data_IF_299866799933
#
_entry.id   IF_299866799933
#
_cell.length_a   1.000
_cell.length_b   1.000
_cell.length_c   1.000
_cell.angle_alpha   90.00
_cell.angle_beta   90.00
_cell.angle_gamma   90.00
#
_symmetry.space_group_name_H-M   'P 1'
#
loop_
_entity.id
_entity.type
_entity.pdbx_description
1 polymer ?
#
# COMPACT_ATOMS: atom_id res chain seq x y z
N UNK A 1 -4.81 -8.00 -5.94
CA UNK A 1 -4.61 -7.47 -4.99
C UNK A 1 -2.96 -8.34 -5.40
N UNK A 2 -2.26 -6.58 -5.71
CA UNK A 2 -0.69 -7.38 -6.01
C UNK A 2 0.36 -7.24 -4.90
N UNK A 3 0.58 -8.58 -4.46
CA UNK A 3 2.09 -9.19 -3.56
C UNK A 3 3.07 -8.04 -3.17
N UNK A 4 3.08 -7.81 -1.81
CA UNK A 4 3.95 -7.08 -1.13
C UNK A 4 5.42 -7.87 -1.41
N UNK A 5 6.79 -7.56 -1.53
CA UNK A 5 7.62 -8.47 -1.22
C UNK A 5 6.98 -9.51 0.23
N UNK A 6 7.86 -10.25 0.62
CA UNK A 6 7.80 -11.26 1.55
C UNK A 6 8.26 -10.73 2.98
N UNK A 7 8.86 -9.68 3.15
CA UNK A 7 9.18 -9.10 4.08
C UNK A 7 8.82 -7.69 3.91
N UNK A 8 8.01 -7.55 3.23
CA UNK A 8 6.99 -6.12 3.89
C UNK A 8 5.74 -6.40 4.32
N UNK A 9 5.81 -5.79 4.85
CA UNK A 9 4.39 -5.30 6.28
C UNK A 9 3.99 -4.30 6.45
N UNK A 10 2.49 -4.23 6.46
CA UNK A 10 1.48 -3.70 6.50
C UNK A 10 1.82 -2.76 8.15
N UNK A 11 1.53 -1.81 8.60
CA UNK A 11 1.22 -1.69 9.72
C UNK A 11 0.39 -0.89 10.04
N UNK A 12 0.04 -0.04 9.11
CA UNK A 12 -1.07 0.82 9.45
C UNK A 12 -1.88 0.63 8.12
N UNK A 13 -3.35 1.02 8.48
CA UNK A 13 -3.76 1.72 6.83
C UNK A 13 -5.14 2.53 7.33
N UNK A 14 -4.99 4.14 6.72
CA UNK A 14 -6.27 4.87 6.92
C UNK A 14 -6.92 4.55 5.55
N UNK A 15 -8.49 4.90 6.33
CA UNK A 15 -9.16 4.54 5.24
C UNK A 15 -9.68 5.90 4.02
N UNK A 16 -10.02 5.55 2.54
CA UNK A 16 -10.10 6.49 2.20
C UNK A 16 -11.65 7.06 2.00
N UNK A 17 -12.18 7.34 2.81
CA UNK A 17 -13.72 7.86 3.12
C UNK A 17 -13.35 8.98 3.90
N UNK A 18 -14.54 9.30 4.02
CA UNK A 18 -14.61 10.93 4.38
C UNK A 18 -13.79 10.98 6.11
N UNK A 19 -13.81 9.74 6.71
CA UNK A 19 -13.51 10.00 8.50
C UNK A 19 -12.23 9.58 8.34
N UNK A 20 -11.74 9.35 7.54
CA UNK A 20 -10.47 8.64 7.72
C UNK A 20 -9.33 7.51 8.31
N UNK A 21 -10.45 6.76 8.76
CA UNK A 21 -10.40 6.10 9.72
C UNK A 21 -9.02 5.06 9.80
N UNK A 22 -8.95 5.17 10.92
CA UNK A 22 -7.41 4.44 11.32
C UNK A 22 -7.09 2.89 11.65
N UNK A 23 -6.43 2.15 11.21
CA UNK A 23 -6.28 0.87 11.42
C UNK A 23 -4.85 0.64 11.88
N UNK A 24 -4.74 0.30 13.15
CA UNK A 24 -2.95 0.13 13.54
C UNK A 24 -3.06 -1.02 14.66
N UNK A 25 -2.52 -2.62 14.38
CA UNK A 25 -2.27 -2.93 13.15
C UNK A 25 -3.45 -4.03 12.69
N UNK A 26 -3.51 -3.80 11.42
CA UNK A 26 -4.06 -4.15 10.73
C UNK A 26 -4.99 -5.59 10.97
N UNK A 27 -5.83 -6.02 10.76
CA UNK A 27 -6.14 -7.45 10.99
C UNK A 27 -5.40 -8.47 9.70
N UNK A 28 -5.26 -9.42 9.99
CA UNK A 28 -4.97 -10.96 8.92
C UNK A 28 -6.21 -11.04 7.68
N UNK A 29 -6.96 -10.62 8.10
CA UNK A 29 -8.21 -10.55 6.71
C UNK A 29 -8.16 -9.22 6.30
N UNK A 30 -7.56 -8.24 6.90
CA UNK A 30 -7.98 -7.18 6.37
C UNK A 30 -8.08 -6.86 5.07
N UNK A 31 -8.50 -6.27 4.06
CA UNK A 31 -7.93 -6.06 2.62
C UNK A 31 -8.25 -4.19 2.39
N UNK A 32 -7.63 -4.07 1.20
CA UNK A 32 -7.56 -2.78 0.83
C UNK A 32 -8.52 -2.30 0.14
N UNK A 33 -8.72 -0.99 0.37
CA UNK A 33 -9.86 -0.39 -0.99
C UNK A 33 -9.28 0.50 -1.38
N UNK A 34 -9.60 1.33 -2.64
CA UNK A 34 -9.29 2.28 -3.44
C UNK A 34 -9.35 3.27 -2.84
N UNK A 35 -8.26 4.29 -2.32
CA UNK A 35 -8.35 5.48 -1.44
C UNK A 35 -7.56 5.35 -0.51
N UNK A 36 -7.07 4.05 0.00
CA UNK A 36 -6.88 3.44 1.50
C UNK A 36 -5.56 4.01 1.16
N UNK A 37 -4.71 5.07 2.40
CA UNK A 37 -3.82 4.60 2.25
C UNK A 37 -2.84 3.99 3.42
N UNK A 38 -1.49 3.14 2.49
CA UNK A 38 -1.20 2.06 3.41
C UNK A 38 0.44 2.86 4.21
N UNK A 39 0.77 2.55 5.48
CA UNK A 39 1.84 2.40 5.76
C UNK A 39 2.69 1.18 5.85
N UNK A 40 3.42 1.00 5.21
CA UNK A 40 4.80 -0.18 5.31
C UNK A 40 6.23 -0.04 5.95
N UNK A 41 6.59 -1.01 6.21
CA UNK A 41 7.91 -1.23 6.92
C UNK A 41 8.47 -2.62 6.36
N UNK A 42 9.70 -2.76 5.92
CA UNK A 42 10.79 -3.57 5.29
C UNK A 42 12.01 -2.98 4.81
N UNK A 43 12.26 -3.92 3.82
CA UNK A 43 13.79 -3.55 3.27
C UNK A 43 13.70 -2.52 2.76
N UNK A 44 14.87 -1.92 2.61
CA UNK A 44 14.45 -0.41 1.97
C UNK A 44 14.53 -0.49 0.00
N UNK A 45 15.53 -1.49 -0.03
CA UNK A 45 15.44 -1.44 -1.85
C UNK A 45 13.59 -2.36 -1.75
N UNK A 46 13.28 -3.47 -1.07
CA UNK A 46 12.12 -4.05 -1.57
C UNK A 46 10.77 -2.92 -1.69
N UNK A 47 10.92 -1.95 -0.42
CA UNK A 47 9.89 -0.81 -0.95
C UNK A 47 9.83 0.40 -1.94
N UNK A 48 11.91 0.20 -2.35
CA UNK A 48 11.46 0.86 -3.44
C UNK A 48 11.32 0.61 -4.76
N UNK A 49 10.94 -0.54 -5.10
CA UNK A 49 10.50 -1.32 -6.13
C UNK A 49 9.02 -1.50 -5.96
N UNK A 50 8.03 -1.14 -4.84
CA UNK A 50 6.74 -1.09 -4.83
C UNK A 50 6.53 0.19 -5.74
N UNK A 51 7.46 1.48 -5.09
CA UNK A 51 7.59 2.49 -5.86
C UNK A 51 7.64 2.98 -6.73
N UNK A 52 8.83 1.72 -7.65
CA UNK A 52 9.07 2.16 -8.81
C UNK A 52 7.92 1.97 -9.74
N UNK A 53 6.92 0.48 -9.48
CA UNK A 53 6.13 -0.29 -10.55
C UNK A 53 5.03 0.71 -9.89
N UNK A 54 4.67 1.54 -9.30
CA UNK A 54 3.73 2.46 -9.41
C UNK A 54 3.75 3.28 -10.41
N UNK A 55 4.88 3.97 -10.73
CA UNK A 55 5.57 4.97 -11.34
C UNK A 55 5.19 4.73 -12.74
N UNK A 56 5.75 3.08 -13.08
CA UNK A 56 5.50 2.22 -14.45
C UNK A 56 3.83 2.22 -14.86
N UNK A 57 2.74 2.05 -13.63
CA UNK A 57 1.60 2.13 -14.11
C UNK A 57 0.61 3.36 -14.25
N UNK A 58 1.50 4.28 -13.87
CA UNK A 58 0.62 5.37 -14.12
C UNK A 58 1.67 6.28 -15.46
N UNK A 59 2.71 5.89 -15.43
CA UNK A 59 3.18 6.30 -16.65
C UNK A 59 2.06 5.82 -18.36
N UNK A 60 1.20 4.49 -18.01
CA UNK A 60 0.45 4.01 -19.30
C UNK A 60 -0.80 5.02 -19.31
N UNK A 61 -1.19 5.57 -18.61
CA UNK A 61 -2.52 6.52 -18.59
C UNK A 61 -2.69 8.31 -19.22
N UNK A 62 -1.35 8.09 -19.41
CA UNK A 62 -1.52 9.59 -20.27
C UNK A 62 -1.68 9.62 -22.14
N UNK A 63 -1.84 8.76 -22.37
CA UNK A 63 -2.08 8.72 -24.07
C UNK A 63 -3.53 8.11 -24.48
#
# INVERSE_FOLDING_TARGET
MRELGARIRVVAIVRGGSDGAMEHPPRRDTRFAAGDQAYLVGPYEELLLVLAREREGGAGLSD
#
